data_IF_342408914984
#
_entry.id   IF_342408914984
#
_cell.length_a   1.000
_cell.length_b   1.000
_cell.length_c   1.000
_cell.angle_alpha   90.00
_cell.angle_beta   90.00
_cell.angle_gamma   90.00
#
_symmetry.space_group_name_H-M   'P 1'
#
loop_
_entity.id
_entity.type
_entity.pdbx_description
1 polymer ?
#
# COMPACT_ATOMS: atom_id res chain seq x y z
N UNK A 1 4.00 4.78 18.85
CA UNK A 1 4.06 6.07 17.96
C UNK A 1 2.89 5.07 16.87
N UNK A 2 2.22 6.01 16.52
CA UNK A 2 1.24 5.61 15.57
C UNK A 2 1.54 5.53 14.22
N UNK A 3 0.82 4.66 13.53
CA UNK A 3 1.16 4.09 11.92
C UNK A 3 0.09 4.80 11.54
N UNK A 4 0.23 5.33 10.19
CA UNK A 4 -0.55 5.71 9.16
C UNK A 4 -0.25 4.95 8.08
N UNK A 5 -1.33 4.52 7.23
CA UNK A 5 -1.35 3.83 6.14
C UNK A 5 -2.15 5.00 5.07
N UNK A 6 -0.87 5.72 4.17
CA UNK A 6 -2.08 7.05 3.51
C UNK A 6 -1.44 6.85 2.06
N UNK A 7 -2.80 7.31 1.13
CA UNK A 7 -3.14 7.46 0.16
C UNK A 7 -2.90 9.06 -0.72
N UNK A 8 -1.78 9.22 -0.78
CA UNK A 8 -1.65 10.91 -0.98
C UNK A 8 -2.34 11.54 -2.00
N UNK A 9 -2.55 10.12 -3.30
CA UNK A 9 -3.52 10.72 -4.35
C UNK A 9 -3.95 9.26 -5.33
N UNK A 10 -5.16 9.61 -5.82
CA UNK A 10 -5.83 8.44 -6.35
C UNK A 10 -5.14 8.69 -8.38
N UNK A 11 -4.42 9.60 -8.70
CA UNK A 11 -3.37 9.37 -10.21
C UNK A 11 -1.99 8.26 -9.81
N UNK A 12 -2.28 7.79 -10.83
CA UNK A 12 -1.07 7.25 -11.57
C UNK A 12 -1.38 6.57 -12.95
N UNK A 13 -0.22 6.67 -13.78
CA UNK A 13 0.13 6.31 -15.30
C UNK A 13 -0.19 5.00 -15.68
N UNK A 14 0.15 3.82 -14.87
CA UNK A 14 -0.18 2.52 -15.14
C UNK A 14 -1.76 2.14 -15.42
N UNK A 15 -2.26 0.97 -15.94
CA UNK A 15 -2.82 0.49 -15.84
C UNK A 15 -2.79 -1.24 -15.74
N UNK A 16 -2.16 -1.36 -14.46
CA UNK A 16 -2.26 -2.82 -14.21
C UNK A 16 -3.13 -3.89 -13.84
N UNK A 17 -3.74 -4.31 -14.47
CA UNK A 17 -4.87 -5.87 -14.73
C UNK A 17 -5.44 -5.93 -13.93
N UNK A 18 -4.74 -6.04 -12.32
CA UNK A 18 -5.18 -6.69 -11.32
C UNK A 18 -5.41 -5.44 -9.99
N UNK A 19 -5.19 -4.29 -10.18
CA UNK A 19 -4.94 -3.01 -9.76
C UNK A 19 -6.35 -2.25 -9.40
N UNK A 20 -7.24 -2.73 -8.10
CA UNK A 20 -8.29 -1.76 -7.74
C UNK A 20 -8.81 -0.75 -8.80
N UNK A 21 -7.75 0.35 -8.68
CA UNK A 21 -8.01 1.54 -9.57
C UNK A 21 -8.70 1.06 -11.04
N UNK A 22 -7.60 0.57 -11.91
CA UNK A 22 -8.07 -0.50 -13.20
C UNK A 22 -9.95 -1.11 -12.94
N UNK A 23 -9.74 -2.06 -11.82
CA UNK A 23 -10.95 -2.71 -11.52
C UNK A 23 -12.44 -1.54 -11.59
N UNK A 24 -11.92 -0.84 -10.67
CA UNK A 24 -13.15 0.26 -10.69
C UNK A 24 -13.16 1.26 -12.03
N UNK A 25 -12.59 1.36 -13.00
CA UNK A 25 -12.74 2.28 -14.07
C UNK A 25 -13.10 1.69 -15.20
N UNK A 26 -13.03 0.05 -15.02
CA UNK A 26 -13.52 -0.79 -16.32
C UNK A 26 -14.94 -0.95 -15.81
N UNK A 27 -15.20 -1.09 -14.34
CA UNK A 27 -16.55 -1.59 -13.94
C UNK A 27 -17.36 -0.53 -14.19
N UNK A 28 -17.34 0.72 -13.66
CA UNK A 28 -17.81 2.06 -13.71
C UNK A 28 -17.36 3.26 -14.90
N UNK A 29 -16.72 2.82 -15.55
CA UNK A 29 -16.56 3.75 -16.80
C UNK A 29 -15.78 5.46 -15.80
N UNK A 30 -16.09 5.33 -14.98
CA UNK A 30 -15.11 6.62 -14.02
C UNK A 30 -14.15 6.74 -13.40
N UNK A 31 -13.20 7.63 -13.73
CA UNK A 31 -12.16 7.92 -13.03
C UNK A 31 -11.98 8.64 -11.84
N UNK A 32 -11.68 8.51 -10.59
CA UNK A 32 -12.25 9.27 -9.66
C UNK A 32 -10.43 9.64 -9.31
N UNK A 33 -10.10 11.03 -9.65
CA UNK A 33 -8.59 11.89 -9.58
C UNK A 33 -9.02 12.90 -7.97
N UNK A 34 -8.26 12.15 -6.96
CA UNK A 34 -8.36 13.08 -5.88
C UNK A 34 -6.90 13.15 -5.40
N UNK A 35 -6.86 14.16 -4.90
CA UNK A 35 -5.39 14.34 -4.32
C UNK A 35 -6.00 15.01 -2.70
N UNK A 36 -5.37 14.66 -2.01
CA UNK A 36 -4.99 14.95 -0.02
C UNK A 36 -4.63 16.53 -0.37
N UNK A 37 -5.37 17.00 0.52
CA UNK A 37 -5.05 17.91 1.36
C UNK A 37 -3.89 17.85 2.29
N UNK A 38 -2.66 18.32 1.77
CA UNK A 38 -1.47 17.97 2.49
C UNK A 38 -1.09 19.16 3.57
N UNK A 39 -2.11 19.98 4.12
CA UNK A 39 -2.34 20.56 5.00
C UNK A 39 -2.83 20.40 6.33
N UNK A 40 -4.32 19.67 6.11
CA UNK A 40 -4.83 18.51 6.97
C UNK A 40 -4.11 17.37 7.17
N UNK A 41 -3.70 17.07 5.93
CA UNK A 41 -3.15 15.78 6.51
C UNK A 41 -1.78 15.96 7.49
N UNK A 42 -0.86 16.81 7.56
CA UNK A 42 0.61 16.99 8.11
C UNK A 42 0.20 17.30 9.79
N UNK A 43 -1.30 18.51 9.58
CA UNK A 43 -1.85 18.74 10.80
C UNK A 43 -2.14 17.29 11.70
N UNK A 44 -3.36 16.63 10.92
CA UNK A 44 -3.98 15.14 11.09
C UNK A 44 -3.10 14.25 11.38
N UNK A 45 -2.14 14.18 11.02
CA UNK A 45 -0.84 12.65 11.83
C UNK A 45 -0.09 13.33 12.85
N UNK A 46 0.29 15.08 13.13
CA UNK A 46 1.10 15.44 13.74
C UNK A 46 2.05 15.04 13.78
N UNK A 47 2.90 14.85 15.23
CA UNK A 47 4.49 14.88 14.89
C UNK A 47 5.12 13.13 15.25
N UNK A 48 5.65 12.65 15.03
CA UNK A 48 6.29 11.41 15.29
C UNK A 48 5.73 10.19 14.82
N UNK A 49 4.89 10.68 13.87
CA UNK A 49 4.45 9.30 13.28
C UNK A 49 5.05 8.58 12.47
N UNK A 50 4.18 7.32 12.13
CA UNK A 50 4.73 6.79 10.68
C UNK A 50 4.15 6.75 10.01
N UNK A 51 4.87 7.13 8.52
CA UNK A 51 3.57 7.59 7.33
C UNK A 51 4.31 6.47 6.42
N UNK A 52 3.18 5.03 5.99
CA UNK A 52 3.60 4.12 4.37
C UNK A 52 2.44 5.01 3.75
N UNK A 53 2.90 5.57 2.95
CA UNK A 53 2.46 6.01 1.32
C UNK A 53 2.47 4.34 0.15
N UNK A 54 1.77 3.92 0.49
CA UNK A 54 1.21 2.98 -0.69
C UNK A 54 -0.44 3.01 -1.44
N UNK A 55 -0.23 3.48 -2.84
CA UNK A 55 -1.69 3.38 -2.99
C UNK A 55 -2.18 2.15 -3.70
N UNK A 56 -3.81 2.22 -2.84
CA UNK A 56 -4.80 1.25 -3.37
C UNK A 56 -4.90 1.26 -4.82
N UNK A 57 -5.41 2.61 -4.98
CA UNK A 57 -5.72 3.22 -6.43
C UNK A 57 -4.80 4.48 -6.87
N UNK A 58 -3.92 4.65 -6.76
CA UNK A 58 -2.71 5.46 -6.94
C UNK A 58 -1.37 5.07 -6.82
N UNK A 59 -0.78 6.06 -7.03
CA UNK A 59 0.80 5.85 -6.77
C UNK A 59 1.50 7.59 -6.34
N UNK A 60 1.43 7.21 -5.04
CA UNK A 60 2.20 8.29 -4.22
C UNK A 60 3.02 9.79 -4.63
N UNK A 61 4.20 9.42 -5.59
CA UNK A 61 4.59 10.08 -6.57
C UNK A 61 3.89 11.07 -7.30
N UNK A 62 3.01 10.43 -7.78
CA UNK A 62 1.88 11.71 -8.58
C UNK A 62 0.89 12.83 -7.76
N UNK A 63 1.23 12.67 -6.50
CA UNK A 63 1.02 14.12 -6.06
C UNK A 63 1.42 15.13 -6.58
N UNK A 64 0.48 16.34 -6.89
CA UNK A 64 0.95 16.99 -7.03
C UNK A 64 2.17 18.18 -6.46
N UNK A 65 2.14 18.01 -4.88
CA UNK A 65 2.81 18.54 -4.15
C UNK A 65 3.74 17.61 -3.14
N UNK A 66 3.79 16.51 -3.48
CA UNK A 66 4.70 15.50 -3.18
C UNK A 66 5.83 15.63 -2.54
N UNK A 67 6.95 16.20 -2.97
CA UNK A 67 8.40 16.97 -2.14
C UNK A 67 8.13 17.62 -1.12
N UNK A 68 7.11 18.63 -1.41
CA UNK A 68 6.48 19.11 -0.13
C UNK A 68 5.63 18.89 1.19
N UNK A 69 4.56 17.57 0.69
CA UNK A 69 4.29 16.22 1.60
C UNK A 69 5.51 15.98 2.50
N UNK A 70 6.68 15.15 1.53
CA UNK A 70 7.76 14.78 2.01
C UNK A 70 7.97 15.47 3.18
N UNK A 71 8.55 16.97 2.83
CA UNK A 71 9.74 17.92 3.62
C UNK A 71 8.98 18.34 4.96
N UNK A 72 7.44 18.57 5.10
CA UNK A 72 6.40 18.64 6.17
C UNK A 72 6.35 17.59 7.22
N UNK A 73 6.43 16.61 6.56
CA UNK A 73 6.63 15.44 7.23
C UNK A 73 8.07 15.00 8.18
N UNK A 74 8.79 15.59 7.33
CA UNK A 74 10.31 15.16 7.84
C UNK A 74 10.71 16.59 9.27
N UNK A 75 9.93 17.88 8.57
CA UNK A 75 9.58 19.10 9.68
C UNK A 75 9.04 18.32 11.19
N UNK A 76 7.93 17.38 11.04
CA UNK A 76 7.74 16.86 12.18
C UNK A 76 8.29 15.75 12.45
N UNK A 77 9.15 15.32 12.19
CA UNK A 77 10.24 14.13 12.63
C UNK A 77 9.12 12.76 12.46
N UNK A 78 8.73 12.61 11.57
CA UNK A 78 7.71 11.55 10.68
C UNK A 78 8.89 10.52 10.26
N UNK A 79 8.73 9.26 10.34
CA UNK A 79 8.88 8.08 9.00
C UNK A 79 8.16 7.72 8.09
N UNK A 80 9.09 7.84 6.93
CA UNK A 80 8.37 7.75 5.83
C UNK A 80 8.85 6.42 5.08
N UNK A 81 7.53 5.94 4.64
CA UNK A 81 8.00 4.70 3.61
C UNK A 81 7.03 4.81 2.51
N UNK A 82 7.46 5.00 1.65
CA UNK A 82 6.71 5.36 0.20
C UNK A 82 7.31 4.30 -0.70
N UNK A 83 5.61 3.08 -1.29
CA UNK A 83 5.89 2.55 -2.65
C UNK A 83 5.65 3.15 -4.04
N UNK A 84 6.46 3.23 -4.63
CA UNK A 84 5.70 3.51 -6.08
C UNK A 84 6.44 2.64 -6.93
N UNK A 85 5.57 3.02 -8.59
CA UNK A 85 6.34 1.79 -9.66
C UNK A 85 7.26 2.57 -10.14
N UNK A 86 7.65 3.90 -9.73
CA UNK A 86 8.93 4.57 -10.26
C UNK A 86 9.17 5.23 -12.07
N UNK A 87 7.57 4.98 -12.50
CA UNK A 87 7.90 5.33 -13.89
C UNK A 87 7.91 6.44 -14.49
N UNK A 88 7.77 7.61 -13.85
CA UNK A 88 7.26 8.93 -14.79
C UNK A 88 8.32 10.31 -14.25
N UNK A 89 9.30 10.10 -12.88
CA UNK A 89 9.68 11.52 -12.46
C UNK A 89 11.13 11.27 -13.18
N UNK A 90 11.28 12.35 -13.76
CA UNK A 90 12.85 12.93 -13.77
C UNK A 90 14.24 12.75 -13.00
N UNK A 91 15.53 12.54 -13.45
CA UNK A 91 16.21 12.41 -12.90
C UNK A 91 16.19 13.72 -11.25
N UNK A 92 16.07 14.61 -11.86
CA UNK A 92 16.49 16.23 -11.04
C UNK A 92 14.97 15.59 -10.16
N UNK A 93 13.92 15.45 -10.04
CA UNK A 93 13.37 15.39 -9.06
C UNK A 93 13.41 13.73 -8.18
N UNK A 94 13.70 12.86 -8.79
CA UNK A 94 14.22 12.16 -7.64
C UNK A 94 15.51 12.52 -7.00
N UNK A 95 16.40 13.16 -6.88
CA UNK A 95 17.40 13.47 -6.20
C UNK A 95 16.46 14.75 -5.58
N UNK A 96 15.95 15.09 -5.44
CA UNK A 96 15.58 16.67 -4.21
C UNK A 96 14.34 15.33 -3.66
N UNK A 97 13.98 13.95 -3.69
CA UNK A 97 13.30 12.83 -2.71
C UNK A 97 14.55 12.32 -2.50
N UNK A 98 15.80 12.01 -2.50
CA UNK A 98 16.73 11.84 -1.77
C UNK A 98 17.49 12.67 -1.06
N UNK A 99 17.14 13.78 -1.19
CA UNK A 99 17.75 15.03 -0.18
C UNK A 99 16.61 14.88 1.03
N UNK A 100 15.54 14.66 0.73
CA UNK A 100 14.79 15.04 1.97
C UNK A 100 14.52 13.69 2.68
N UNK A 101 14.87 12.29 2.07
CA UNK A 101 14.41 11.49 2.82
C UNK A 101 16.03 10.73 4.04
N UNK A 102 15.68 10.15 4.95
CA UNK A 102 16.90 9.72 5.86
C UNK A 102 17.10 8.37 5.96
N UNK A 103 18.05 7.99 7.09
CA UNK A 103 18.21 6.79 7.35
C UNK A 103 17.03 5.77 8.24
N UNK A 104 16.00 6.38 8.47
CA UNK A 104 14.99 5.74 8.93
C UNK A 104 13.72 5.29 8.06
N UNK A 105 14.00 6.04 6.65
CA UNK A 105 12.90 6.03 5.73
C UNK A 105 13.14 4.88 4.65
N UNK A 106 11.93 4.69 4.17
CA UNK A 106 11.87 3.75 3.17
C UNK A 106 11.66 3.55 1.99
N UNK A 107 12.50 3.53 0.82
CA UNK A 107 11.57 3.77 -0.91
C UNK A 107 11.93 2.51 -1.17
N UNK A 108 10.53 2.25 -1.52
CA UNK A 108 9.99 0.97 -2.09
C UNK A 108 9.63 0.60 -3.45
N UNK A 109 10.45 0.18 -4.58
CA UNK A 109 10.25 0.28 -6.08
C UNK A 109 9.43 -1.26 -6.49
N UNK A 110 8.25 -0.93 -6.40
CA UNK A 110 7.33 -2.25 -7.51
C UNK A 110 7.56 -2.57 -8.62
N UNK A 111 8.82 -3.24 -9.07
CA UNK A 111 9.00 -3.69 -10.57
C UNK A 111 8.46 -5.19 -10.47
N UNK A 112 7.73 -5.59 -11.72
CA UNK A 112 7.44 -6.77 -11.35
C UNK A 112 7.93 -7.92 -12.30
N UNK A 113 9.21 -7.93 -12.76
CA UNK A 113 9.61 -8.44 -14.08
C UNK A 113 11.30 -7.22 -14.25
N UNK A 114 12.09 -8.17 -15.25
CA UNK A 114 13.14 -7.50 -15.89
C UNK A 114 12.33 -6.36 -17.00
N UNK A 115 13.32 -5.68 -17.97
CA UNK A 115 13.23 -4.35 -18.89
C UNK A 115 12.27 -5.35 -20.12
N UNK A 116 11.97 -6.64 -20.26
CA UNK A 116 11.44 -7.17 -21.38
C UNK A 116 9.83 -7.57 -20.72
N UNK A 117 10.09 -7.80 -19.35
CA UNK A 117 8.70 -8.43 -19.01
C UNK A 117 8.08 -7.36 -17.75
N UNK A 118 8.47 -6.36 -17.51
CA UNK A 118 7.67 -5.73 -16.00
C UNK A 118 6.60 -4.81 -17.02
N UNK A 119 6.27 -5.03 -18.07
CA UNK A 119 5.53 -4.02 -19.08
C UNK A 119 4.26 -4.70 -19.22
N UNK A 120 4.78 -6.46 -19.17
CA UNK A 120 3.16 -7.18 -19.53
C UNK A 120 2.13 -7.03 -18.31
N UNK A 121 2.55 -6.96 -16.65
CA UNK A 121 1.75 -6.38 -15.68
C UNK A 121 1.30 -4.98 -15.81
N UNK A 122 2.52 -3.97 -15.40
CA UNK A 122 2.66 -2.53 -14.89
C UNK A 122 2.54 -2.21 -16.72
N UNK A 123 1.38 -2.12 -17.41
CA UNK A 123 1.31 -1.37 -18.17
C UNK A 123 1.50 0.04 -18.18
N UNK A 124 1.82 0.31 -19.38
CA UNK A 124 2.54 1.82 -19.57
C UNK A 124 3.61 2.36 -18.48
N UNK A 125 4.31 0.92 -18.03
CA UNK A 125 6.28 1.52 -17.16
C UNK A 125 6.67 1.77 -18.38
N UNK A 126 7.63 2.62 -17.58
CA UNK A 126 9.21 2.86 -18.62
C UNK A 126 10.21 2.51 -17.70
N UNK A 127 10.94 1.19 -18.13
CA UNK A 127 11.78 0.60 -17.94
C UNK A 127 12.86 2.11 -17.24
N UNK A 128 13.32 2.93 -18.68
CA UNK A 128 14.51 3.42 -18.41
C UNK A 128 14.11 5.07 -17.06
N UNK A 129 12.90 5.34 -17.01
CA UNK A 129 12.70 6.13 -15.80
C UNK A 129 12.98 5.43 -14.92
N UNK A 130 12.80 4.25 -14.22
CA UNK A 130 12.66 3.59 -13.82
C UNK A 130 14.29 3.57 -12.93
N UNK A 131 14.70 3.37 -13.92
CA UNK A 131 16.36 2.60 -14.10
C UNK A 131 17.08 4.63 -13.68
N UNK A 132 16.23 5.31 -13.83
CA UNK A 132 16.98 6.66 -13.68
C UNK A 132 16.55 6.88 -12.37
N UNK A 133 15.61 6.36 -12.11
CA UNK A 133 15.20 6.73 -10.67
C UNK A 133 15.91 6.47 -9.59
N UNK A 134 16.76 4.93 -9.98
CA UNK A 134 16.99 3.83 -9.17
C UNK A 134 18.31 4.07 -9.09
N UNK A 135 19.27 4.75 -9.87
CA UNK A 135 20.71 5.06 -10.48
C UNK A 135 20.35 6.51 -9.28
N UNK A 136 19.65 7.55 -8.76
CA UNK A 136 19.92 8.31 -8.00
C UNK A 136 20.17 8.02 -7.02
N UNK A 137 19.42 6.99 -6.33
CA UNK A 137 19.66 6.07 -4.86
C UNK A 137 20.66 5.51 -4.94
N UNK A 138 21.57 5.19 -5.58
CA UNK A 138 22.98 4.34 -5.83
C UNK A 138 23.95 5.22 -4.28
N UNK A 139 23.75 6.39 -3.99
CA UNK A 139 23.82 6.91 -2.98
C UNK A 139 23.06 8.17 -2.11
N UNK A 140 22.24 6.92 -1.53
CA UNK A 140 21.37 6.95 -0.08
C UNK A 140 21.65 6.99 0.93
N UNK A 141 20.61 7.26 1.69
CA UNK A 141 20.08 7.41 2.87
C UNK A 141 19.76 6.73 3.53
N UNK A 142 18.13 6.64 3.12
CA UNK A 142 17.00 6.15 3.14
C UNK A 142 17.36 4.38 2.79
N UNK A 143 16.31 3.87 3.45
CA UNK A 143 16.25 2.14 2.65
C UNK A 143 15.84 2.04 1.64
N UNK A 144 16.27 1.40 0.28
CA UNK A 144 15.91 1.12 -0.72
C UNK A 144 15.34 -0.66 -0.66
N UNK A 145 14.13 -0.71 -0.99
CA UNK A 145 13.87 -1.77 -1.47
C UNK A 145 12.90 -2.71 -2.82
N UNK A 146 13.23 -3.42 -3.36
CA UNK A 146 12.91 -3.88 -5.06
C UNK A 146 11.42 -4.80 -4.26
N UNK A 147 10.25 -4.71 -4.47
CA UNK A 147 9.25 -5.48 -4.33
C UNK A 147 9.06 -6.13 -5.84
N UNK A 148 8.53 -7.35 -5.42
CA UNK A 148 8.78 -8.12 -7.09
C UNK A 148 7.29 -9.17 -6.67
N UNK A 149 6.22 -8.86 -7.90
CA UNK A 149 4.51 -9.49 -7.27
C UNK A 149 5.39 -10.70 -8.89
N UNK A 150 5.06 -12.27 -7.55
CA UNK A 150 5.35 -13.26 -9.18
C UNK A 150 3.88 -13.52 -9.67
N UNK A 151 4.39 -13.20 -11.37
CA UNK A 151 3.07 -13.77 -11.85
C UNK A 151 3.68 -15.11 -13.09
N UNK A 152 2.88 -15.35 -13.85
CA UNK A 152 3.06 -16.48 -14.89
C UNK A 152 4.11 -16.05 -15.76
N UNK A 153 4.33 -15.01 -16.34
CA UNK A 153 5.15 -14.59 -17.12
C UNK A 153 6.45 -14.25 -16.73
N UNK A 154 6.51 -14.04 -15.70
CA UNK A 154 7.92 -13.46 -14.66
C UNK A 154 8.45 -14.25 -13.30
N UNK A 155 8.06 -15.89 -13.32
CA UNK A 155 8.21 -16.34 -12.76
C UNK A 155 9.48 -17.14 -12.54
N UNK A 156 10.09 -16.88 -14.03
CA UNK A 156 11.60 -17.66 -14.07
C UNK A 156 12.48 -16.82 -14.16
N UNK A 157 12.15 -15.49 -13.92
CA UNK A 157 13.13 -14.75 -13.94
C UNK A 157 13.51 -13.73 -12.43
N UNK A 158 12.51 -14.64 -11.65
CA UNK A 158 13.29 -14.26 -9.83
C UNK A 158 14.61 -14.18 -9.73
N UNK A 159 15.86 -15.18 -10.25
CA UNK A 159 16.87 -15.14 -9.98
C UNK A 159 17.46 -14.17 -10.46
N UNK A 160 17.77 -13.87 -11.57
CA UNK A 160 17.50 -12.69 -12.57
C UNK A 160 17.56 -11.29 -11.75
N UNK A 161 16.59 -11.23 -11.24
CA UNK A 161 15.92 -9.93 -11.02
C UNK A 161 16.42 -9.76 -9.01
N UNK A 162 16.71 -10.84 -8.51
CA UNK A 162 17.32 -10.61 -7.37
C UNK A 162 19.20 -10.89 -7.41
N UNK A 163 19.51 -10.88 -8.53
CA UNK A 163 20.88 -10.73 -8.96
C UNK A 163 20.95 -9.09 -9.36
N UNK A 164 20.25 -8.42 -10.22
CA UNK A 164 19.88 -7.63 -10.81
C UNK A 164 19.97 -6.26 -9.61
N UNK A 165 18.98 -6.95 -8.66
CA UNK A 165 18.80 -5.80 -7.23
C UNK A 165 19.85 -5.59 -6.63
N UNK A 166 20.81 -6.72 -6.62
CA UNK A 166 21.99 -6.65 -5.63
C UNK A 166 23.24 -5.57 -6.64
N UNK A 167 23.19 -5.72 -7.85
CA UNK A 167 23.89 -4.94 -8.77
C UNK A 167 23.37 -3.61 -8.39
N UNK A 168 21.77 -3.10 -8.48
CA UNK A 168 21.75 -1.65 -8.40
C UNK A 168 21.56 -1.20 -6.58
N UNK A 169 21.78 -2.04 -5.70
CA UNK A 169 22.61 -1.61 -4.52
C UNK A 169 21.20 -1.23 -3.82
N UNK A 170 20.36 -2.56 -4.02
CA UNK A 170 18.78 -2.86 -2.97
C UNK A 170 19.46 -3.07 -1.49
N UNK A 171 19.01 -2.66 -0.77
CA UNK A 171 19.01 -3.30 0.70
C UNK A 171 17.95 -4.76 0.68
N UNK A 172 16.89 -4.94 0.14
CA UNK A 172 15.72 -6.04 0.36
C UNK A 172 15.17 -6.03 -0.91
N UNK A 173 15.48 -7.46 -1.55
CA UNK A 173 14.58 -7.96 -2.80
C UNK A 173 13.55 -8.58 -1.84
N UNK A 174 12.16 -8.51 -2.13
CA UNK A 174 10.64 -8.74 -1.44
C UNK A 174 9.75 -9.31 -2.56
N UNK A 175 9.75 -10.72 -2.67
CA UNK A 175 8.31 -11.76 -3.07
C UNK A 175 7.63 -11.44 -2.63
N UNK A 176 6.98 -11.50 -3.68
CA UNK A 176 4.89 -10.92 -3.15
C UNK A 176 4.07 -11.72 -4.10
N UNK A 177 3.03 -12.54 -3.73
CA UNK A 177 2.30 -13.09 -4.14
C UNK A 177 1.17 -12.31 -3.79
N UNK A 178 0.13 -12.18 -5.30
CA UNK A 178 -1.00 -11.76 -5.40
C UNK A 178 -2.32 -12.37 -5.46
N UNK A 179 -3.25 -12.46 -4.44
CA UNK A 179 -3.92 -13.37 -4.46
C UNK A 179 -5.46 -12.51 -4.97
N UNK A 180 -5.27 -11.99 -5.82
CA UNK A 180 -6.53 -11.06 -6.64
C UNK A 180 -6.53 -11.34 -7.79
N UNK A 181 -7.01 -12.38 -8.34
CA UNK A 181 -6.93 -12.76 -9.53
C UNK A 181 -7.58 -12.60 -10.68
N UNK A 182 -9.09 -11.99 -10.09
CA UNK A 182 -10.36 -11.49 -10.67
C UNK A 182 -10.83 -11.73 -12.23
N UNK A 183 -10.45 -13.41 -12.04
CA UNK A 183 -10.94 -13.97 -13.36
C UNK A 183 -9.43 -14.14 -14.35
N UNK A 184 -8.56 -13.44 -14.17
CA UNK A 184 -7.01 -13.49 -15.08
C UNK A 184 -6.40 -14.43 -14.88
N UNK A 185 -6.73 -15.83 -15.03
CA UNK A 185 -6.22 -17.18 -14.50
C UNK A 185 -4.69 -16.74 -15.03
N UNK A 186 -4.80 -16.63 -16.37
CA UNK A 186 -3.94 -16.29 -17.18
C UNK A 186 -2.38 -15.56 -16.69
N UNK A 187 -2.95 -14.73 -15.57
CA UNK A 187 -1.75 -13.96 -14.68
C UNK A 187 -1.02 -14.96 -13.40
N UNK A 188 -1.83 -15.95 -13.20
CA UNK A 188 -1.75 -16.73 -12.01
C UNK A 188 -0.06 -17.71 -11.78
N UNK A 189 0.86 -17.62 -11.34
CA UNK A 189 2.09 -18.30 -11.69
C UNK A 189 1.52 -19.71 -11.20
N UNK A 190 2.45 -21.09 -11.33
CA UNK A 190 2.58 -22.39 -11.61
C UNK A 190 2.39 -22.51 -9.89
N UNK A 191 1.69 -23.62 -9.73
CA UNK A 191 1.18 -24.17 -8.43
C UNK A 191 2.77 -24.18 -7.56
N UNK A 192 3.94 -24.48 -8.03
CA UNK A 192 4.98 -24.63 -7.37
C UNK A 192 5.78 -23.35 -6.30
N UNK A 193 5.46 -22.33 -7.24
CA UNK A 193 5.95 -20.92 -7.18
C UNK A 193 4.76 -20.27 -5.84
N UNK A 194 3.15 -20.76 -6.09
CA UNK A 194 2.51 -20.53 -5.15
C UNK A 194 2.81 -21.65 -3.65
N UNK A 195 2.81 -22.42 -3.67
CA UNK A 195 2.80 -23.29 -2.78
C UNK A 195 4.00 -22.82 -1.24
N UNK A 196 5.59 -22.83 -2.19
CA UNK A 196 6.36 -22.40 -1.28
C UNK A 196 5.91 -20.94 -0.87
N UNK A 197 5.51 -19.96 -1.43
CA UNK A 197 5.33 -18.76 -0.86
C UNK A 197 4.39 -19.23 0.33
N UNK A 198 3.06 -19.31 0.18
CA UNK A 198 2.09 -19.89 1.39
C UNK A 198 2.93 -20.86 2.56
N UNK A 199 3.83 -21.58 2.18
CA UNK A 199 4.22 -22.49 3.29
C UNK A 199 5.75 -21.58 4.14
N UNK A 200 5.95 -20.81 3.57
CA UNK A 200 6.67 -19.63 4.12
C UNK A 200 6.10 -18.87 5.30
N UNK A 201 5.25 -18.46 4.42
CA UNK A 201 4.37 -17.24 4.92
C UNK A 201 2.80 -17.57 6.43
N UNK A 202 3.48 -19.39 6.24
CA UNK A 202 1.91 -20.02 7.08
C UNK A 202 0.19 -19.01 6.71
N UNK A 203 0.50 -18.67 6.23
CA UNK A 203 -0.83 -17.82 5.38
C UNK A 203 -1.46 -19.09 4.99
N UNK A 204 -1.72 -20.18 5.04
CA UNK A 204 -2.93 -20.94 3.96
C UNK A 204 -4.45 -20.02 3.75
N UNK A 205 -4.45 -20.09 2.16
CA UNK A 205 -5.76 -19.69 1.88
C UNK A 205 -6.74 -20.57 2.36
N UNK A 206 -6.94 -20.16 3.91
CA UNK A 206 -7.57 -21.21 3.97
C UNK A 206 -9.08 -21.38 4.23
N UNK A 207 -10.26 -21.78 3.35
CA UNK A 207 -11.48 -21.69 3.57
C UNK A 207 -12.07 -21.05 4.76
N UNK A 208 -12.44 -20.40 4.44
CA UNK A 208 -12.89 -19.14 5.93
C UNK A 208 -13.70 -19.65 6.59
N UNK A 209 -14.21 -20.90 6.86
CA UNK A 209 -14.75 -21.97 7.26
C UNK A 209 -14.06 -22.29 8.66
N UNK A 210 -12.57 -22.47 7.97
CA UNK A 210 -11.38 -23.19 9.46
C UNK A 210 -11.07 -21.75 10.20
N UNK A 211 -11.30 -20.61 9.87
CA UNK A 211 -10.79 -19.58 10.58
C UNK A 211 -11.50 -19.18 11.90
N UNK A 212 -10.92 -19.13 12.98
CA UNK A 212 -11.66 -19.28 14.52
C UNK A 212 -11.03 -18.12 15.09
N UNK A 213 -10.08 -17.65 15.14
CA UNK A 213 -9.06 -16.66 15.85
C UNK A 213 -9.23 -15.10 15.24
N UNK A 214 -8.77 -14.13 15.76
CA UNK A 214 -8.79 -12.72 14.74
C UNK A 214 -7.14 -12.62 15.19
N UNK A 215 -6.44 -12.22 14.17
CA UNK A 215 -5.08 -11.35 14.78
C UNK A 215 -4.96 -10.25 13.89
N UNK A 216 -5.90 -8.78 14.53
CA UNK A 216 -6.06 -7.62 13.54
C UNK A 216 -5.01 -6.65 14.01
N UNK A 217 -4.18 -6.28 12.53
CA UNK A 217 -2.94 -5.85 12.34
C UNK A 217 -2.89 -4.49 12.59
N UNK A 218 -4.70 -3.94 12.91
CA UNK A 218 -5.27 -2.66 12.95
C UNK A 218 -4.43 -2.29 14.63
N UNK A 219 -4.44 -3.12 15.83
CA UNK A 219 -4.51 -2.80 16.89
C UNK A 219 -2.74 -3.41 16.89
N UNK A 220 -2.36 -2.47 18.26
CA UNK A 220 -1.45 -2.42 18.76
C UNK A 220 -1.79 -2.52 20.33
N UNK A 221 -0.78 -3.73 20.95
CA UNK A 221 -1.99 -3.83 22.81
C UNK A 221 -2.91 -3.31 22.80
N UNK A 222 -4.12 -3.82 22.05
CA UNK A 222 -5.40 -3.89 22.11
C UNK A 222 -5.97 -2.61 21.84
N UNK A 223 -5.16 -1.59 21.00
CA UNK A 223 -5.61 -0.41 20.73
C UNK A 223 -5.19 0.03 19.40
N UNK A 224 -6.10 1.03 18.74
CA UNK A 224 -5.96 1.09 17.34
C UNK A 224 -5.36 1.98 16.98
N UNK A 225 -3.95 1.91 16.67
CA UNK A 225 -2.58 2.52 16.29
C UNK A 225 -2.00 1.89 15.26
N UNK A 226 -2.54 1.23 14.96
CA UNK A 226 -1.41 0.41 13.55
C UNK A 226 -1.90 0.81 12.34
N UNK A 227 -1.46 0.92 11.01
CA UNK A 227 -1.80 1.34 9.81
C UNK A 227 -3.44 1.52 9.46
N UNK A 228 -3.68 2.66 10.51
CA UNK A 228 -4.58 3.46 10.37
C UNK A 228 -5.00 3.82 9.19
N UNK A 229 -6.05 3.61 7.80
CA UNK A 229 -5.79 4.55 6.42
C UNK A 229 -6.31 5.76 5.99
N UNK A 230 -5.89 6.69 5.28
CA UNK A 230 -6.79 8.06 5.03
C UNK A 230 -6.70 7.81 3.49
N UNK A 231 -7.42 7.96 2.50
CA UNK A 231 -7.32 8.15 1.34
C UNK A 231 -7.20 9.32 0.68
N UNK A 232 -7.29 9.57 -0.65
CA UNK A 232 -6.75 10.83 -1.48
C UNK A 232 -8.17 11.54 -1.23
N UNK A 233 -8.71 11.07 -1.18
CA UNK A 233 -10.22 12.29 -0.58
C UNK A 233 -10.26 12.87 0.76
N UNK A 234 -9.11 12.56 1.74
CA UNK A 234 -9.21 12.55 3.41
C UNK A 234 -9.80 11.58 3.74
N UNK A 235 -10.86 10.79 3.81
CA UNK A 235 -11.78 9.99 4.11
C UNK A 235 -10.51 9.16 5.30
N UNK A 236 -11.08 9.27 6.32
CA UNK A 236 -10.30 7.91 7.41
C UNK A 236 -11.23 6.54 7.43
N UNK A 237 -10.42 5.42 7.36
CA UNK A 237 -10.81 4.36 7.52
C UNK A 237 -10.14 3.41 8.75
N UNK A 238 -10.71 2.18 9.65
CA UNK A 238 -9.58 1.25 10.76
C UNK A 238 -8.75 0.56 9.84
N UNK A 239 -8.70 0.44 8.48
CA UNK A 239 -7.35 0.20 7.73
C UNK A 239 -7.72 0.11 6.17
N UNK A 240 -6.62 -0.24 5.96
CA UNK A 240 -6.49 -0.06 4.12
C UNK A 240 -7.49 -0.92 3.70
N UNK A 241 -7.63 -2.62 4.12
CA UNK A 241 -8.88 -2.81 3.73
C UNK A 241 -10.26 -2.65 3.43
N UNK A 242 -10.68 -1.86 4.76
CA UNK A 242 -11.82 -1.04 4.76
C UNK A 242 -12.14 0.17 3.07
N UNK A 243 -11.00 0.83 3.48
CA UNK A 243 -10.69 2.10 2.23
C UNK A 243 -10.75 1.67 0.98
N UNK A 244 -10.30 0.08 0.43
CA UNK A 244 -10.35 0.01 -1.35
C UNK A 244 -11.76 -0.05 -1.52
N UNK A 245 -11.82 0.27 -2.77
CA UNK A 245 -13.04 0.30 -3.74
C UNK A 245 -13.84 -0.79 -3.59
N UNK A 246 -13.41 -1.94 -2.92
CA UNK A 246 -14.27 -2.98 -3.04
C UNK A 246 -15.17 -2.88 -2.25
N UNK A 247 -14.54 -2.41 -0.94
CA UNK A 247 -15.31 -2.85 0.87
C UNK A 247 -15.63 -1.15 0.90
N UNK A 248 -14.88 -0.45 0.76
CA UNK A 248 -15.49 1.30 0.30
C UNK A 248 -17.14 1.32 0.71
N UNK A 249 -18.01 0.57 -0.06
CA UNK A 249 -19.31 1.10 -0.84
C UNK A 249 -20.40 0.27 0.03
N UNK A 250 -19.35 -0.82 0.39
CA UNK A 250 -20.32 -1.77 1.47
C UNK A 250 -20.43 -2.27 3.04
N UNK A 251 -19.58 -1.35 3.92
CA UNK A 251 -19.09 -0.76 4.77
C UNK A 251 -19.83 -0.11 5.85
N UNK A 252 -19.69 0.36 6.93
CA UNK A 252 -19.94 1.29 7.72
C UNK A 252 -19.00 2.38 7.58
N UNK A 253 -18.31 2.30 7.32
CA UNK A 253 -17.28 3.53 6.66
C UNK A 253 -17.51 3.72 5.13
N UNK A 254 -19.12 3.81 4.24
CA UNK A 254 -18.98 3.86 2.75
C UNK A 254 -18.72 5.43 2.88
N UNK A 255 -18.75 5.99 1.86
CA UNK A 255 -18.57 7.31 1.37
C UNK A 255 -19.81 8.01 1.89
N UNK A 256 -21.22 7.53 1.89
CA UNK A 256 -22.16 8.10 2.23
C UNK A 256 -22.52 8.14 3.46
N UNK A 257 -21.87 7.56 3.89
CA UNK A 257 -21.81 7.10 6.19
C UNK A 257 -20.69 7.46 7.24
N UNK A 258 -19.55 7.43 5.74
CA UNK A 258 -18.07 7.77 6.59
C UNK A 258 -18.35 9.96 7.32
N UNK A 259 -18.34 9.57 8.22
CA UNK A 259 -18.45 11.11 9.05
C UNK A 259 -16.75 11.50 9.08
N UNK A 260 -16.09 10.77 9.14
CA UNK A 260 -14.53 10.77 9.62
C UNK A 260 -13.37 11.40 8.60
N UNK A 261 -13.60 13.29 8.14
CA UNK A 261 -12.93 13.12 7.27
C UNK A 261 -11.62 13.98 8.15
N UNK A 262 -10.14 14.01 7.53
CA UNK A 262 -9.40 14.56 8.22
C UNK A 262 -9.21 16.24 8.18
N UNK A 263 -10.05 17.07 7.37
CA UNK A 263 -10.40 18.15 7.24
C UNK A 263 -11.43 18.94 8.28
N UNK A 264 -12.10 17.83 8.94
CA UNK A 264 -13.51 18.17 9.86
C UNK A 264 -12.76 17.78 11.08
N UNK A 265 -12.42 16.73 11.57
CA UNK A 265 -12.04 16.02 12.46
C UNK A 265 -10.58 15.66 12.51
N UNK A 266 -10.15 15.70 14.23
CA UNK A 266 -8.99 15.24 14.39
C UNK A 266 -9.10 13.72 14.96
N UNK A 267 -7.24 13.36 14.75
CA UNK A 267 -7.68 11.74 15.19
C UNK A 267 -8.22 11.35 16.71
N UNK A 268 -8.20 12.02 17.73
CA UNK A 268 -8.81 11.76 18.92
C UNK A 268 -10.66 11.79 19.00
N UNK A 269 -11.14 12.73 18.47
CA UNK A 269 -12.41 12.91 18.14
C UNK A 269 -12.81 10.96 17.28
N UNK A 270 -12.23 11.02 16.08
CA UNK A 270 -12.24 9.96 15.50
C UNK A 270 -12.44 8.49 15.87
N UNK A 271 -11.14 8.46 16.61
CA UNK A 271 -11.04 7.37 17.74
C UNK A 271 -11.64 7.30 19.12
N UNK A 272 -12.61 8.31 19.40
CA UNK A 272 -13.05 8.04 20.57
C UNK A 272 -14.75 7.92 20.39
N UNK A 273 -14.91 8.37 18.81
CA UNK A 273 -16.43 8.30 18.59
C UNK A 273 -16.66 6.43 18.62
N UNK A 274 -18.14 6.26 18.82
CA UNK A 274 -18.70 5.35 19.35
C UNK A 274 -18.87 4.13 18.07
N UNK A 275 -19.16 4.54 16.84
CA UNK A 275 -18.77 3.77 15.56
C UNK A 275 -17.56 3.06 15.41
N UNK A 276 -16.39 3.87 15.63
CA UNK A 276 -15.11 3.21 15.57
C UNK A 276 -14.82 2.08 16.93
N UNK A 277 -15.03 2.63 17.80
CA UNK A 277 -14.71 2.20 19.02
C UNK A 277 -15.45 0.39 19.54
N UNK A 278 -16.77 0.50 18.48
CA UNK A 278 -17.67 -0.59 18.45
C UNK A 278 -16.82 -1.57 17.42
N UNK A 279 -16.33 -0.43 16.27
CA UNK A 279 -15.47 -1.29 15.12
C UNK A 279 -14.07 -2.28 15.76
N UNK A 280 -13.24 -1.19 16.31
CA UNK A 280 -12.32 -2.11 17.00
C UNK A 280 -12.19 -3.23 17.65
N UNK A 281 -13.39 -2.81 18.92
CA UNK A 281 -13.77 -4.49 19.59
C UNK A 281 -14.10 -5.31 18.92
N UNK A 282 -15.13 -5.36 17.66
CA UNK A 282 -15.30 -6.64 17.11
C UNK A 282 -14.41 -7.26 16.15
N UNK A 283 -13.45 -6.63 16.01
CA UNK A 283 -11.91 -7.18 15.06
C UNK A 283 -11.52 -8.47 16.61
N UNK A 284 -11.47 -7.81 18.07
CA UNK A 284 -11.20 -8.72 18.63
C UNK A 284 -11.66 -10.04 18.64
N UNK A 285 -12.52 -10.48 18.52
CA UNK A 285 -13.44 -11.80 18.20
C UNK A 285 -13.78 -11.81 16.62
N UNK A 286 -13.69 -13.87 15.82
CA UNK A 286 -14.00 -13.93 15.08
C UNK A 286 -15.46 -14.18 14.55
N UNK A 287 -16.24 -14.28 15.71
CA UNK A 287 -18.00 -14.40 15.18
C UNK A 287 -18.54 -12.48 15.25
N UNK A 288 -17.48 -11.87 15.95
CA UNK A 288 -18.29 -10.20 15.51
C UNK A 288 -17.50 -9.23 14.78
N UNK A 289 -16.18 -9.96 13.84
CA UNK A 289 -15.44 -9.27 13.19
C UNK A 289 -16.26 -8.99 11.93
N UNK A 290 -15.84 -8.05 11.13
CA UNK A 290 -16.09 -7.63 9.92
C UNK A 290 -16.13 -8.35 8.71
N UNK A 291 -16.74 -9.09 7.60
CA UNK A 291 -16.38 -10.30 7.09
C UNK A 291 -14.81 -10.04 6.01
N UNK A 292 -14.35 -8.46 6.36
CA UNK A 292 -13.01 -7.76 5.45
C UNK A 292 -12.16 -8.60 6.63
N UNK A 293 -12.72 -7.83 7.62
CA UNK A 293 -11.57 -8.45 8.99
C UNK A 293 -10.97 -9.78 9.28
N UNK A 294 -12.32 -10.77 9.28
CA UNK A 294 -12.38 -12.50 8.65
C UNK A 294 -10.79 -12.74 7.82
N UNK A 295 -11.46 -12.42 6.84
CA UNK A 295 -10.54 -12.74 5.17
C UNK A 295 -9.37 -12.60 5.75
N UNK A 296 -8.91 -11.22 5.86
CA UNK A 296 -7.24 -10.26 5.84
C UNK A 296 -6.98 -11.15 7.16
N UNK A 297 -7.59 -10.91 8.42
CA UNK A 297 -7.10 -10.88 9.93
C UNK A 297 -7.21 -12.23 10.37
N UNK A 298 -8.04 -12.99 9.99
CA UNK A 298 -8.56 -14.35 10.81
C UNK A 298 -7.24 -15.10 10.35
N UNK A 299 -6.99 -16.44 11.42
CA UNK A 299 -6.26 -17.42 11.51
C UNK A 299 -6.93 -18.68 12.28
N UNK A 300 -6.49 -19.35 12.00
CA UNK A 300 -6.35 -21.06 12.56
C UNK A 300 -6.19 -21.08 13.81
N UNK A 301 -7.03 -21.31 15.00
CA UNK A 301 -6.56 -21.67 16.17
C UNK A 301 -5.31 -23.24 15.75
N UNK A 302 -3.79 -22.70 16.29
CA UNK A 302 -3.18 -23.95 15.91
C UNK A 302 -3.20 -25.25 17.17
#
# INVERSE_FOLDING_TARGET
>A
MVSFHIEPTSKCTLECPLCDRTWFYETFKKRNLHEINIEHLVEFVGMNAKINMCGNNGDPIYHSRFLDLCTRLKDNNCKIDITTNGSSKTKSWWKKLNSILDENDLLQFSIDGLEDTNHLYRKNAKWNSIMNGIGVFAERKCKLHWKYIVFKHNQDQIKDAKELSSKLKFDYFKLEHSDRWLGKKDLMPDREFVDTYYQQQKRVLIDPNFKTKMEPVCLVDNKPSNALYIDAEGDFYPCCWMGTYRYKYKSLFSPKENKFNIGTSNLDDILKHNQVKEFFESTKQFTSAHNCCKIQCGVKNG
#
